data_IF_988335714819
#
_entry.id   IF_988335714819
#
_cell.length_a   1.000
_cell.length_b   1.000
_cell.length_c   1.000
_cell.angle_alpha   90.00
_cell.angle_beta   90.00
_cell.angle_gamma   90.00
#
_symmetry.space_group_name_H-M   'P 1'
#
loop_
_entity.id
_entity.type
_entity.pdbx_description
1 polymer ?
#
# COMPACT_ATOMS: atom_id res chain seq x y z
N UNK A 1 -3.61 -17.23 3.64
CA UNK A 1 -2.76 -16.17 4.31
C UNK A 1 -2.70 -15.18 2.84
N UNK A 2 -3.41 -14.96 2.85
CA UNK A 2 -3.68 -13.77 1.36
C UNK A 2 -3.38 -12.45 2.34
N UNK A 3 -2.11 -11.80 2.36
CA UNK A 3 -1.45 -11.08 2.32
C UNK A 3 -1.38 -10.17 0.53
N UNK A 4 -2.74 -9.11 0.86
CA UNK A 4 -2.81 -8.25 -0.45
C UNK A 4 -1.56 -7.36 -0.26
N UNK A 5 -0.58 -7.17 -1.66
CA UNK A 5 0.35 -6.76 -1.75
C UNK A 5 0.10 -5.04 -1.29
N UNK A 6 -0.99 -4.77 -1.08
CA UNK A 6 -1.34 -3.39 -0.29
C UNK A 6 -2.06 -3.35 0.50
N UNK A 7 -2.58 -4.44 1.08
CA UNK A 7 -3.25 -4.38 2.89
C UNK A 7 -2.71 -5.37 3.46
N UNK A 8 -1.62 -4.84 4.06
CA UNK A 8 -1.09 -6.14 5.37
C UNK A 8 -2.04 -6.47 6.33
N UNK A 9 -3.59 -6.61 5.95
CA UNK A 9 -4.16 -6.64 6.91
C UNK A 9 -4.45 -8.65 6.88
N UNK A 10 -4.24 -9.18 7.80
CA UNK A 10 -4.88 -10.55 8.27
C UNK A 10 -6.49 -10.59 8.70
N UNK A 11 -7.47 -10.35 7.82
CA UNK A 11 -8.84 -10.30 7.88
C UNK A 11 -8.86 -11.54 8.80
N UNK A 12 -8.41 -13.00 8.88
CA UNK A 12 -8.93 -14.44 9.44
C UNK A 12 -8.40 -14.00 10.55
N UNK A 13 -7.36 -13.28 11.29
CA UNK A 13 -6.88 -13.52 12.43
C UNK A 13 -7.94 -12.43 13.42
N UNK A 14 -8.45 -11.41 12.83
CA UNK A 14 -9.47 -10.84 13.54
C UNK A 14 -11.03 -11.37 14.09
N UNK A 15 -10.99 -12.83 13.63
CA UNK A 15 -12.14 -13.99 14.07
C UNK A 15 -11.70 -14.18 15.22
N UNK A 16 -10.21 -14.93 15.45
CA UNK A 16 -9.72 -15.60 16.69
C UNK A 16 -9.57 -15.04 18.00
N UNK A 17 -9.90 -13.38 18.64
CA UNK A 17 -9.42 -13.15 19.76
C UNK A 17 -10.81 -13.66 20.57
N UNK A 18 -11.22 -14.30 21.43
CA UNK A 18 -12.13 -14.63 22.61
C UNK A 18 -12.94 -13.65 23.06
N UNK A 19 -11.97 -12.66 23.20
CA UNK A 19 -13.14 -11.66 24.08
C UNK A 19 -14.28 -11.07 23.56
N UNK A 20 -15.33 -11.34 24.06
CA UNK A 20 -16.74 -10.78 23.67
C UNK A 20 -16.90 -10.08 23.70
N UNK A 21 -15.86 -8.32 24.00
CA UNK A 21 -16.72 -7.12 23.94
C UNK A 21 -16.93 -6.74 22.29
N UNK A 22 -18.61 -7.52 22.15
CA UNK A 22 -19.13 -6.84 20.99
C UNK A 22 -19.49 -5.67 20.54
N UNK A 23 -18.28 -4.55 20.48
CA UNK A 23 -18.59 -3.15 20.06
C UNK A 23 -19.14 -3.29 18.81
N UNK A 24 -20.15 -2.75 18.71
CA UNK A 24 -20.88 -2.44 17.08
C UNK A 24 -20.34 -1.87 15.94
N UNK A 25 -19.38 -1.31 16.66
CA UNK A 25 -17.61 -0.50 15.87
C UNK A 25 -16.59 -1.54 15.54
N UNK A 26 -16.57 -2.55 16.36
CA UNK A 26 -15.72 -3.31 15.38
C UNK A 26 -15.88 -4.56 14.18
N UNK A 27 -17.43 -4.65 14.46
CA UNK A 27 -17.66 -5.39 13.31
C UNK A 27 -18.28 -4.54 11.42
N UNK A 28 -18.58 -3.06 12.19
CA UNK A 28 -19.00 -2.36 11.21
C UNK A 28 -17.17 -2.17 10.39
N UNK A 29 -15.80 -1.97 11.22
CA UNK A 29 -14.51 -1.99 10.87
C UNK A 29 -14.15 -2.66 9.65
N UNK A 30 -14.49 -4.28 10.22
CA UNK A 30 -14.26 -5.33 9.52
C UNK A 30 -14.61 -5.35 8.13
N UNK A 31 -16.30 -5.11 8.54
CA UNK A 31 -17.19 -4.86 7.09
C UNK A 31 -16.81 -4.24 6.07
N UNK A 32 -16.08 -2.70 6.45
CA UNK A 32 -15.91 -1.64 5.50
C UNK A 32 -14.09 -2.23 5.35
N UNK A 33 -13.48 -2.83 5.90
CA UNK A 33 -12.47 -2.68 5.47
C UNK A 33 -11.81 -4.23 4.16
N UNK A 34 -13.34 -5.07 4.82
CA UNK A 34 -13.62 -6.12 3.60
C UNK A 34 -13.88 -5.82 2.17
N UNK A 35 -15.06 -4.38 2.06
CA UNK A 35 -15.51 -3.79 0.95
C UNK A 35 -14.26 -2.74 0.36
N UNK A 36 -13.32 -2.41 1.40
CA UNK A 36 -12.20 -2.07 0.58
C UNK A 36 -11.37 -2.55 -0.26
N UNK A 37 -11.12 -3.80 0.57
CA UNK A 37 -10.17 -4.80 0.03
C UNK A 37 -10.76 -5.33 -0.93
N UNK A 38 -11.72 -5.37 -1.51
CA UNK A 38 -12.16 -6.15 -2.50
C UNK A 38 -12.56 -5.31 -3.17
N UNK A 39 -12.79 -4.04 -3.49
CA UNK A 39 -12.48 -2.78 -4.53
C UNK A 39 -11.35 -2.50 -5.13
N UNK A 40 -10.33 -3.04 -3.89
CA UNK A 40 -8.77 -2.70 -4.56
C UNK A 40 -8.33 -4.16 -5.39
N UNK A 41 -9.14 -5.41 -4.77
CA UNK A 41 -9.18 -6.46 -5.65
C UNK A 41 -9.54 -6.72 -7.03
N UNK A 42 -10.74 -5.74 -6.99
CA UNK A 42 -11.32 -5.97 -8.49
C UNK A 42 -10.65 -4.80 -8.93
N UNK A 43 -9.82 -3.50 -9.49
CA UNK A 43 -8.86 -2.67 -9.70
C UNK A 43 -7.23 -3.30 -10.05
N UNK A 44 -6.43 -4.14 -9.03
CA UNK A 44 -5.33 -4.89 -8.68
C UNK A 44 -5.21 -5.98 -9.92
N UNK A 45 -6.30 -6.98 -8.94
CA UNK A 45 -6.13 -8.55 -9.32
C UNK A 45 -6.21 -8.55 -11.27
N UNK A 46 -7.22 -8.16 -11.83
CA UNK A 46 -6.82 -8.42 -13.27
C UNK A 46 -5.28 -8.05 -13.94
N UNK A 47 -5.61 -6.48 -13.47
CA UNK A 47 -4.13 -6.21 -13.52
C UNK A 47 -2.99 -7.25 -13.66
N UNK A 48 -2.84 -7.70 -12.17
CA UNK A 48 -1.44 -8.32 -11.86
C UNK A 48 -1.66 -9.49 -12.69
N UNK A 49 -2.58 -10.26 -12.75
CA UNK A 49 -2.98 -11.60 -13.94
C UNK A 49 -2.74 -11.29 -14.99
N UNK A 50 -2.98 -9.99 -15.68
CA UNK A 50 -2.28 -9.82 -17.03
C UNK A 50 -1.06 -9.73 -17.47
N UNK A 51 0.03 -9.56 -16.24
CA UNK A 51 1.29 -9.30 -16.22
C UNK A 51 1.91 -10.43 -16.61
N UNK A 52 1.52 -11.69 -15.56
CA UNK A 52 1.81 -13.32 -15.90
C UNK A 52 3.74 -12.82 -15.72
N UNK A 53 3.59 -12.83 -14.53
CA UNK A 53 5.08 -12.02 -13.63
C UNK A 53 5.70 -13.21 -13.49
N UNK A 54 7.23 -13.44 -13.96
CA UNK A 54 7.67 -14.37 -13.40
C UNK A 54 8.65 -13.86 -12.06
N UNK A 55 9.04 -14.82 -11.35
CA UNK A 55 9.35 -14.68 -9.69
C UNK A 55 10.18 -13.01 -9.48
N UNK A 56 11.21 -13.54 -10.81
CA UNK A 56 12.47 -12.54 -10.89
C UNK A 56 11.04 -10.70 -11.00
N UNK A 57 10.65 -11.13 -12.12
CA UNK A 57 9.89 -9.71 -11.91
C UNK A 57 8.87 -9.20 -10.71
N UNK A 58 8.63 -9.99 -10.10
CA UNK A 58 7.51 -9.92 -8.70
C UNK A 58 8.86 -9.28 -7.89
N UNK A 59 9.82 -9.95 -7.96
CA UNK A 59 10.65 -9.57 -6.85
C UNK A 59 10.98 -8.23 -7.17
N UNK A 60 11.13 -7.50 -8.56
CA UNK A 60 11.47 -6.65 -9.11
C UNK A 60 10.69 -5.41 -8.43
N UNK A 61 9.16 -5.87 -8.86
CA UNK A 61 8.15 -5.26 -8.18
C UNK A 61 7.96 -5.12 -6.58
N UNK A 62 8.25 -5.80 -6.16
CA UNK A 62 7.90 -5.88 -4.59
C UNK A 62 9.60 -4.34 -4.77
N UNK A 63 10.09 -4.49 -4.95
CA UNK A 63 11.54 -4.02 -4.86
C UNK A 63 10.86 -2.31 -5.26
N UNK A 64 10.67 -2.27 -6.10
CA UNK A 64 10.08 -0.97 -6.72
C UNK A 64 8.70 -0.22 -5.61
N UNK A 65 7.86 -0.91 -5.65
CA UNK A 65 7.13 -0.33 -4.69
C UNK A 65 7.86 -0.03 -2.87
N UNK A 66 8.70 -0.99 -2.68
CA UNK A 66 9.70 -0.65 -1.21
C UNK A 66 10.27 0.56 -1.40
N UNK A 67 10.81 1.04 -2.52
CA UNK A 67 11.45 2.38 -2.61
C UNK A 67 10.29 3.66 -2.17
N UNK A 68 9.14 3.48 -2.88
CA UNK A 68 8.22 4.45 -2.96
C UNK A 68 7.10 4.00 -2.03
N UNK A 69 7.38 3.37 -1.06
CA UNK A 69 7.38 3.28 0.57
C UNK A 69 8.04 4.43 1.17
N UNK A 70 9.07 4.58 1.09
CA UNK A 70 10.11 5.97 1.52
C UNK A 70 9.47 7.12 1.77
N UNK A 71 8.90 7.03 0.17
CA UNK A 71 8.72 8.63 -0.43
C UNK A 71 7.08 8.99 0.41
N UNK A 72 6.42 8.16 0.75
CA UNK A 72 4.52 7.59 1.18
C UNK A 72 5.07 8.36 3.26
N UNK A 73 6.21 7.96 3.68
CA UNK A 73 6.71 8.03 5.06
C UNK A 73 7.19 9.25 5.06
N UNK A 74 7.32 10.35 4.19
CA UNK A 74 7.39 11.53 3.62
C UNK A 74 6.27 11.95 4.02
N UNK A 75 5.45 12.24 3.02
CA UNK A 75 4.10 12.78 2.89
C UNK A 75 3.56 12.87 4.32
N UNK A 76 3.91 11.69 5.20
CA UNK A 76 3.17 11.65 6.87
C UNK A 76 3.66 12.71 7.69
N UNK A 77 5.34 12.25 7.75
CA UNK A 77 6.51 13.20 8.44
C UNK A 77 5.87 14.73 8.22
N UNK A 78 5.90 15.45 7.35
CA UNK A 78 5.57 16.27 6.82
C UNK A 78 4.30 16.99 7.58
N UNK A 79 2.98 16.22 7.54
CA UNK A 79 2.25 16.88 8.04
C UNK A 79 1.80 16.85 9.78
N UNK A 80 2.81 16.24 10.24
CA UNK A 80 2.72 15.83 12.14
C UNK A 80 3.73 16.91 12.44
N UNK A 81 4.81 16.98 12.03
CA UNK A 81 5.78 18.16 12.52
C UNK A 81 5.45 19.26 11.97
N UNK A 82 4.69 20.36 12.14
CA UNK A 82 4.49 21.86 11.96
C UNK A 82 5.72 22.74 12.66
N UNK A 83 7.03 21.91 12.96
CA UNK A 83 8.08 22.64 13.02
C UNK A 83 9.69 21.85 13.06
N UNK A 84 10.28 21.72 11.60
CA UNK A 84 11.47 21.25 11.92
C UNK A 84 11.49 20.04 10.73
N UNK A 85 11.65 20.65 9.59
CA UNK A 85 12.36 20.06 8.18
C UNK A 85 12.60 17.95 9.18
N UNK A 86 11.71 17.42 8.79
CA UNK A 86 12.30 15.77 8.83
C UNK A 86 12.12 15.56 7.20
N UNK A 87 12.58 16.22 6.32
CA UNK A 87 13.01 15.51 5.12
C UNK A 87 14.14 14.24 4.96
N UNK A 88 13.81 13.44 4.24
CA UNK A 88 14.48 12.48 3.96
C UNK A 88 15.54 12.92 3.88
N UNK A 89 16.84 13.06 4.30
CA UNK A 89 18.26 13.94 3.84
C UNK A 89 18.01 13.47 2.31
N UNK A 90 18.81 14.42 1.02
CA UNK A 90 18.68 14.09 -0.09
C UNK A 90 19.55 13.10 -0.76
N UNK A 91 20.42 12.77 0.53
CA UNK A 91 21.28 11.51 0.69
C UNK A 91 20.39 10.45 0.35
N UNK A 92 19.36 10.37 1.66
CA UNK A 92 18.99 8.87 1.27
C UNK A 92 17.44 8.84 0.33
N UNK A 93 17.23 10.27 -0.46
CA UNK A 93 16.72 9.95 -1.70
C UNK A 93 17.39 9.45 -2.51
N UNK A 94 19.06 9.92 -3.04
CA UNK A 94 19.73 9.44 -4.04
C UNK A 94 20.00 8.34 -3.53
N UNK A 95 20.37 7.19 -2.12
CA UNK A 95 20.24 6.05 -2.40
C UNK A 95 19.11 5.17 -2.77
N UNK A 96 17.96 5.44 -3.07
CA UNK A 96 16.60 5.18 -3.29
C UNK A 96 16.66 5.35 -4.86
N UNK A 97 16.86 6.32 -5.58
CA UNK A 97 16.63 6.42 -6.76
C UNK A 97 18.10 5.62 -7.53
N UNK A 98 19.41 5.64 -6.42
CA UNK A 98 20.45 4.53 -7.29
C UNK A 98 19.52 3.10 -7.38
N UNK A 99 18.76 2.56 -6.01
CA UNK A 99 18.64 1.20 -6.25
C UNK A 99 17.23 0.74 -7.08
N UNK A 100 16.85 2.08 -7.02
CA UNK A 100 15.26 1.79 -8.36
C UNK A 100 16.19 1.76 -9.83
N UNK A 101 16.87 2.64 -10.05
CA UNK A 101 17.85 2.45 -11.54
C UNK A 101 18.39 1.15 -11.07
N UNK A 102 19.33 0.59 -10.64
CA UNK A 102 19.81 -0.91 -10.30
C UNK A 102 19.05 -2.06 -10.61
N UNK A 103 17.56 -2.15 -9.72
CA UNK A 103 16.41 -2.52 -10.47
C UNK A 103 16.09 -2.74 -11.23
N UNK A 104 15.95 -1.71 -12.54
CA UNK A 104 15.74 -1.04 -13.81
C UNK A 104 16.89 -1.86 -14.68
N UNK A 105 17.79 -1.72 -14.04
CA UNK A 105 19.34 -1.94 -15.24
C UNK A 105 19.35 -3.61 -15.02
N UNK A 106 18.90 -4.20 -13.62
CA UNK A 106 18.98 -5.64 -13.95
C UNK A 106 17.96 -6.28 -14.71
N UNK A 107 16.63 -5.50 -14.83
CA UNK A 107 15.30 -6.34 -15.05
C UNK A 107 15.79 -6.11 -17.28
N UNK A 108 16.58 -5.13 -17.26
CA UNK A 108 16.57 -4.70 -18.68
C UNK A 108 17.51 -6.02 -19.04
N UNK A 109 18.35 -6.28 -18.10
CA UNK A 109 19.80 -7.54 -18.10
C UNK A 109 19.28 -8.70 -18.50
N UNK A 110 18.16 -9.00 -17.86
CA UNK A 110 17.50 -10.12 -17.86
C UNK A 110 16.16 -10.42 -18.84
N UNK A 111 15.78 -9.54 -19.22
CA UNK A 111 15.01 -9.39 -20.27
C UNK A 111 15.63 -9.96 -21.59
N UNK A 112 16.93 -9.50 -21.87
CA UNK A 112 18.02 -8.98 -22.95
C UNK A 112 18.98 -10.55 -22.71
N UNK A 113 19.46 -10.85 -21.99
CA UNK A 113 20.60 -11.51 -21.97
C UNK A 113 19.80 -13.45 -21.49
N UNK A 114 18.76 -13.24 -20.93
CA UNK A 114 17.85 -14.58 -20.19
C UNK A 114 16.96 -14.97 -21.38
N UNK A 115 16.02 -13.80 -21.25
CA UNK A 115 14.51 -14.63 -22.23
C UNK A 115 14.60 -14.03 -23.44
N UNK A 116 15.82 -13.58 -24.17
CA UNK A 116 16.25 -12.66 -25.28
C UNK A 116 15.45 -12.55 -25.93
N UNK A 117 14.86 -11.31 -25.14
CA UNK A 117 13.88 -10.40 -25.67
C UNK A 117 13.95 -9.45 -26.37
N UNK A 118 13.96 -9.15 -27.97
CA UNK A 118 14.47 -8.24 -28.90
C UNK A 118 13.93 -6.72 -28.61
N UNK A 119 12.65 -6.91 -28.00
CA UNK A 119 11.40 -5.85 -27.65
C UNK A 119 10.78 -6.25 -26.03
N UNK A 120 11.28 -5.69 -25.19
CA UNK A 120 10.87 -6.21 -24.06
C UNK A 120 10.01 -4.75 -23.40
N UNK A 121 9.83 -3.54 -23.96
CA UNK A 121 9.12 -2.79 -23.81
C UNK A 121 7.64 -2.63 -23.24
N UNK A 122 6.85 -3.48 -23.89
CA UNK A 122 5.85 -3.89 -23.32
C UNK A 122 5.99 -4.66 -21.80
N UNK A 123 6.75 -5.39 -22.03
CA UNK A 123 6.53 -6.40 -20.72
C UNK A 123 7.06 -5.30 -19.59
N UNK A 124 8.11 -4.55 -19.74
CA UNK A 124 8.39 -3.86 -18.79
C UNK A 124 7.50 -2.63 -18.49
N UNK A 125 6.94 -1.95 -19.63
CA UNK A 125 5.77 -1.09 -19.67
C UNK A 125 4.66 -1.59 -18.53
N UNK A 126 3.67 -2.71 -18.86
CA UNK A 126 2.88 -3.56 -18.23
C UNK A 126 3.15 -3.39 -16.69
N UNK A 127 4.54 -4.21 -16.07
CA UNK A 127 5.41 -3.90 -14.76
C UNK A 127 5.44 -2.45 -13.93
N UNK A 128 6.00 -1.56 -14.74
CA UNK A 128 5.82 -0.19 -14.45
C UNK A 128 4.23 0.59 -14.03
N UNK A 129 3.38 0.34 -14.83
CA UNK A 129 2.40 0.07 -14.89
C UNK A 129 1.27 -0.50 -13.47
N UNK A 130 1.55 -1.94 -13.29
CA UNK A 130 1.27 -2.04 -12.01
C UNK A 130 2.26 -2.25 -10.68
N UNK A 131 3.01 -1.94 -10.96
CA UNK A 131 3.91 -0.60 -9.77
C UNK A 131 2.65 0.40 -9.33
N UNK A 132 2.76 1.32 -10.46
CA UNK A 132 1.59 2.53 -10.03
C UNK A 132 0.40 2.06 -9.52
N UNK A 133 -0.07 1.37 -10.01
CA UNK A 133 -0.96 0.86 -9.35
C UNK A 133 -1.25 0.45 -8.41
N UNK A 134 -0.47 -0.19 -7.47
CA UNK A 134 0.07 -0.64 -6.15
C UNK A 134 0.29 0.76 -5.47
N UNK A 135 0.74 1.71 -6.02
CA UNK A 135 0.73 3.04 -5.54
C UNK A 135 -0.41 3.43 -5.06
N UNK A 136 -0.82 3.75 -6.41
CA UNK A 136 -2.05 4.29 -6.44
C UNK A 136 -3.51 3.57 -5.24
N UNK A 137 -3.40 2.37 -5.21
CA UNK A 137 -4.46 1.15 -4.46
C UNK A 137 -3.91 1.88 -2.99
N UNK A 138 -2.67 1.76 -2.75
CA UNK A 138 -2.18 2.32 -1.10
C UNK A 138 -2.92 3.92 -0.94
N UNK A 139 -2.56 4.79 -1.90
CA UNK A 139 -3.20 6.10 -1.77
C UNK A 139 -4.72 6.05 -1.34
N UNK A 140 -5.61 5.83 -1.77
CA UNK A 140 -6.77 5.52 -1.46
C UNK A 140 -6.68 4.91 -0.07
N UNK A 141 -6.09 3.76 0.25
CA UNK A 141 -6.01 2.68 1.12
C UNK A 141 -6.12 3.86 2.81
N UNK A 142 -4.86 4.88 2.38
CA UNK A 142 -4.66 6.11 3.24
C UNK A 142 -5.73 7.15 3.47
N UNK A 143 -6.60 7.34 2.54
CA UNK A 143 -7.86 8.18 2.38
C UNK A 143 -8.74 7.33 3.28
N UNK A 144 -9.05 6.40 2.82
CA UNK A 144 -9.76 5.52 3.82
C UNK A 144 -9.85 5.26 5.26
N UNK A 145 -8.44 4.89 5.67
CA UNK A 145 -8.08 4.75 6.58
C UNK A 145 -8.28 5.83 7.45
N UNK A 146 -7.61 7.44 6.67
CA UNK A 146 -7.84 8.87 7.51
C UNK A 146 -9.29 8.92 7.65
N UNK A 147 -10.48 8.59 6.54
CA UNK A 147 -11.50 8.97 6.94
C UNK A 147 -12.28 8.05 7.91
N UNK A 148 -11.92 7.13 7.85
CA UNK A 148 -12.11 6.38 8.64
C UNK A 148 -12.06 6.53 10.19
N UNK A 149 -11.06 6.75 10.80
CA UNK A 149 -10.23 7.18 11.94
C UNK A 149 -10.96 8.68 12.31
N UNK A 150 -11.27 9.73 11.26
CA UNK A 150 -11.82 10.48 11.88
C UNK A 150 -13.80 10.88 12.28
N UNK A 151 -14.38 9.57 11.51
CA UNK A 151 -15.21 9.22 12.10
C UNK A 151 -15.39 8.72 13.45
N UNK A 152 -14.29 7.78 13.59
CA UNK A 152 -14.31 7.23 15.00
C UNK A 152 -14.09 8.07 15.95
N UNK A 153 -12.92 9.32 15.67
CA UNK A 153 -13.00 10.22 16.69
C UNK A 153 -14.11 11.04 16.75
N UNK A 154 -14.69 11.73 15.96
CA UNK A 154 -16.27 12.32 15.88
C UNK A 154 -17.03 11.31 17.15
N UNK A 155 -17.47 10.06 16.98
CA UNK A 155 -18.29 9.23 17.61
C UNK A 155 -17.85 9.08 19.17
N UNK A 156 -16.73 8.80 19.16
CA UNK A 156 -15.87 8.95 20.53
C UNK A 156 -16.20 10.10 21.82
N UNK A 157 -15.96 11.25 20.41
CA UNK A 157 -16.27 12.67 21.16
C UNK A 157 -17.80 12.83 21.48
N UNK A 158 -18.94 12.15 20.30
CA UNK A 158 -20.04 12.51 20.57
C UNK A 158 -20.65 11.92 21.82
N UNK A 159 -19.98 10.90 21.85
CA UNK A 159 -20.27 9.77 23.08
C UNK A 159 -19.92 10.11 24.48
N UNK A 160 -18.45 10.41 23.85
CA UNK A 160 -17.95 11.31 25.81
C UNK A 160 -18.58 12.78 25.68
N UNK A 161 -19.79 13.59 25.25
CA UNK A 161 -20.35 15.18 25.15
C UNK A 161 -21.80 14.19 26.07
N UNK A 162 -22.50 13.41 25.11
CA UNK A 162 -23.99 12.33 25.84
C UNK A 162 -23.68 11.92 27.56
N UNK A 163 -22.23 11.56 27.57
CA UNK A 163 -22.08 11.08 28.91
C UNK A 163 -21.81 12.36 29.91
N UNK A 164 -20.85 13.39 29.58
CA UNK A 164 -21.38 14.35 30.25
C UNK A 164 -22.40 15.23 30.14
N UNK A 165 -23.69 15.46 29.46
CA UNK A 165 -24.23 15.86 29.68
C UNK A 165 -25.75 14.91 30.46
N UNK A 166 -25.63 13.84 30.45
CA UNK A 166 -26.13 13.18 30.92
C UNK A 166 -26.02 12.76 32.41
#
# INVERSE_FOLDING_TARGET
MMCSAVTCFDMERAYLREEPDDTENGASLIRFTKAHADDQGEIFLPIFNKCLLEDREYYALMALVATEIGELFRKINYKICSDSSCDISEHAQSILDEYRKEVLDDLQSYYRNELRLKDFSTRLGNLMTLSHTVQECKLHFKVFFRFFATMFDVYLTDNAMKNFFL
#
